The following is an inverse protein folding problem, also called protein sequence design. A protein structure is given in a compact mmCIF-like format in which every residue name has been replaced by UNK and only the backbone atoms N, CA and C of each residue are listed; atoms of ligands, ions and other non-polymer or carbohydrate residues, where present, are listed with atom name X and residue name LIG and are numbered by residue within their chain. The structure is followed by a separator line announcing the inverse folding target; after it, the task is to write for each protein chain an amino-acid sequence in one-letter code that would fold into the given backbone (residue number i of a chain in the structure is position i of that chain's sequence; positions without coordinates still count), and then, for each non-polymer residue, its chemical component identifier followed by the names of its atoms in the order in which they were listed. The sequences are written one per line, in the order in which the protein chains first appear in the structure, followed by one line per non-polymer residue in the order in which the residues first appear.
data_IF_676457543902
#
_entry.id   IF_676457543902
#
_cell.length_a   1.000
_cell.length_b   1.000
_cell.length_c   1.000
_cell.angle_alpha   90.00
_cell.angle_beta   90.00
_cell.angle_gamma   90.00
#
_symmetry.space_group_name_H-M   'P 1'
#
loop_
_entity.id
_entity.type
_entity.pdbx_description
1 polymer ?
#
# COMPACT_ATOMS: atom_id res chain seq x y z
N UNK A 1 -3.77 -22.88 -16.30
CA UNK A 1 -2.95 -21.78 -15.79
C UNK A 1 -3.60 -20.86 -14.56
N UNK A 2 -3.07 -20.45 -13.00
CA UNK A 2 -3.60 -19.13 -12.80
C UNK A 2 -3.43 -18.25 -13.18
N UNK A 3 -4.81 -17.66 -13.11
CA UNK A 3 -4.78 -15.91 -13.46
C UNK A 3 -3.76 -15.18 -12.80
N UNK A 4 -3.10 -14.31 -13.44
CA UNK A 4 -1.95 -13.33 -12.81
C UNK A 4 -3.40 -12.66 -11.60
N UNK A 5 -2.44 -11.86 -10.60
CA UNK A 5 -3.23 -11.10 -9.85
C UNK A 5 -3.32 -9.47 -9.65
N UNK A 6 -4.15 -9.02 -10.23
CA UNK A 6 -3.80 -7.08 -9.78
C UNK A 6 -4.40 -7.35 -8.49
N UNK A 7 -3.74 -6.20 -7.94
CA UNK A 7 -4.07 -6.08 -6.68
C UNK A 7 -4.47 -4.31 -6.84
N UNK A 8 -5.63 -3.80 -6.49
CA UNK A 8 -6.05 -2.56 -6.37
C UNK A 8 -6.08 -2.25 -4.88
N UNK A 9 -5.24 -1.29 -4.67
CA UNK A 9 -4.59 -0.94 -3.50
C UNK A 9 -5.59 0.88 -3.25
N UNK A 10 -6.35 0.95 -2.28
CA UNK A 10 -7.41 2.28 -1.68
C UNK A 10 -7.43 2.21 -0.80
N UNK A 11 -6.11 2.58 0.17
CA UNK A 11 -5.99 2.25 1.63
C UNK A 11 -6.79 3.31 2.44
N UNK A 12 -7.50 4.49 1.45
CA UNK A 12 -8.22 5.57 2.54
C UNK A 12 -9.98 5.16 2.25
N UNK A 13 -9.91 4.46 1.14
CA UNK A 13 -11.50 4.36 0.96
C UNK A 13 -12.19 3.64 2.32
N UNK A 14 -13.21 4.61 2.89
CA UNK A 14 -14.09 4.01 3.87
C UNK A 14 -15.08 3.76 3.52
N UNK A 15 -16.08 4.31 2.00
CA UNK A 15 -17.37 4.28 2.15
C UNK A 15 -17.33 4.31 0.34
N UNK A 16 -18.65 3.57 -0.49
CA UNK A 16 -18.90 3.66 -1.36
C UNK A 16 -19.61 4.96 -2.25
N UNK A 17 -19.56 5.83 -1.88
CA UNK A 17 -20.21 7.14 -2.45
C UNK A 17 -18.91 7.66 -2.99
N UNK A 18 -19.21 7.89 -4.51
CA UNK A 18 -18.18 9.15 -5.23
C UNK A 18 -17.22 7.82 -6.02
N UNK A 19 -16.96 8.94 -6.69
CA UNK A 19 -16.13 8.54 -8.23
C UNK A 19 -14.82 7.44 -7.65
N UNK A 20 -14.45 6.91 -6.51
CA UNK A 20 -13.41 6.42 -6.26
C UNK A 20 -13.70 4.83 -6.67
N UNK A 21 -14.75 4.77 -5.62
CA UNK A 21 -15.44 3.17 -5.97
C UNK A 21 -15.95 2.68 -7.33
N UNK A 22 -16.45 3.93 -8.41
CA UNK A 22 -16.56 3.51 -9.26
C UNK A 22 -15.72 3.37 -10.13
N UNK A 23 -14.29 4.02 -10.50
CA UNK A 23 -13.53 3.94 -10.62
C UNK A 23 -12.81 2.59 -10.81
N UNK A 24 -12.65 1.84 -9.74
CA UNK A 24 -12.60 0.81 -9.17
C UNK A 24 -13.33 -0.41 -9.56
N UNK A 25 -14.43 -0.07 -9.50
CA UNK A 25 -15.52 -1.05 -10.02
C UNK A 25 -15.07 -1.45 -10.88
N UNK A 26 -15.08 -0.24 -12.44
CA UNK A 26 -14.63 -0.12 -13.31
C UNK A 26 -13.61 -1.15 -13.76
N UNK A 27 -12.18 -0.54 -12.95
CA UNK A 27 -11.04 -0.95 -13.81
C UNK A 27 -11.50 -3.07 -13.54
N UNK A 28 -12.19 -2.84 -12.17
CA UNK A 28 -12.29 -4.77 -11.92
C UNK A 28 -12.60 -5.37 -13.04
N UNK A 29 -13.90 -4.73 -13.63
CA UNK A 29 -14.32 -5.32 -14.61
C UNK A 29 -13.62 -5.42 -15.89
N UNK A 30 -13.10 -4.28 -16.52
CA UNK A 30 -11.59 -4.71 -17.14
C UNK A 30 -10.82 -5.50 -17.27
N UNK A 31 -10.34 -6.07 -16.40
CA UNK A 31 -9.31 -6.93 -15.88
C UNK A 31 -9.74 -8.31 -15.52
N UNK A 32 -10.99 -8.23 -15.14
CA UNK A 32 -11.62 -9.65 -14.88
C UNK A 32 -11.37 -11.29 -15.56
N UNK A 33 -11.70 -10.81 -17.02
CA UNK A 33 -11.60 -12.00 -17.64
C UNK A 33 -10.06 -12.43 -17.85
N UNK A 34 -8.81 -11.85 -17.23
CA UNK A 34 -7.33 -12.81 -17.52
C UNK A 34 -6.43 -12.19 -16.28
N UNK A 35 -7.39 -11.56 -14.99
CA UNK A 35 -6.71 -11.69 -13.70
C UNK A 35 -7.82 -11.95 -12.70
N UNK A 36 -6.86 -12.48 -12.00
CA UNK A 36 -7.90 -12.71 -10.30
C UNK A 36 -7.76 -10.86 -9.88
N UNK A 37 -8.89 -10.66 -9.61
CA UNK A 37 -9.05 -9.34 -9.33
C UNK A 37 -8.95 -9.15 -7.45
N UNK A 38 -8.27 -8.62 -6.67
CA UNK A 38 -8.14 -8.05 -5.29
C UNK A 38 -8.06 -6.65 -4.61
N UNK A 39 -8.95 -6.65 -4.22
CA UNK A 39 -8.81 -5.56 -3.60
C UNK A 39 -8.33 -5.60 -1.84
N UNK A 40 -7.66 -4.41 -1.75
CA UNK A 40 -6.87 -3.87 0.06
C UNK A 40 -7.81 -2.89 0.09
N UNK A 41 -8.55 -3.12 0.96
CA UNK A 41 -9.17 -1.40 1.41
C UNK A 41 -9.16 -1.05 2.78
N UNK A 42 -9.58 0.34 3.18
CA UNK A 42 -9.29 0.38 4.73
C UNK A 42 -10.12 -0.83 5.47
N UNK A 43 -10.56 -0.97 6.20
CA UNK A 43 -10.77 -1.64 7.75
C UNK A 43 -12.18 -1.24 7.90
N UNK A 44 -12.45 0.22 7.74
CA UNK A 44 -13.69 0.96 8.11
C UNK A 44 -14.23 1.04 6.46
N UNK A 45 -13.82 0.49 5.24
CA UNK A 45 -14.99 0.04 4.37
C UNK A 45 -16.03 0.20 4.31
N UNK A 46 -17.38 0.42 4.03
CA UNK A 46 -18.54 0.03 4.26
C UNK A 46 -19.19 0.60 2.94
N UNK A 47 -20.09 -0.38 2.29
CA UNK A 47 -20.87 0.13 1.04
C UNK A 47 -22.32 -0.56 0.73
N UNK A 48 -22.84 -0.15 2.26
CA UNK A 48 -24.57 -0.55 2.39
C UNK A 48 -25.25 -0.17 1.20
N UNK A 49 -25.93 -1.39 0.68
CA UNK A 49 -27.01 -0.44 -0.35
C UNK A 49 -26.11 -0.35 -1.45
N UNK A 50 -24.48 -0.73 -1.96
CA UNK A 50 -24.29 -0.93 -2.97
C UNK A 50 -23.47 -2.13 -3.71
N UNK A 51 -23.74 -2.51 -5.36
CA UNK A 51 -23.32 -3.41 -6.08
C UNK A 51 -21.96 -3.63 -5.80
N UNK A 52 -21.22 -4.69 -5.20
CA UNK A 52 -20.00 -5.04 -5.86
C UNK A 52 -19.53 -6.57 -6.23
N UNK A 53 -18.86 -6.25 -7.41
CA UNK A 53 -18.40 -7.63 -8.12
C UNK A 53 -18.22 -8.60 -7.07
N UNK A 54 -18.86 -9.84 -7.36
CA UNK A 54 -18.86 -11.02 -6.81
C UNK A 54 -17.46 -12.04 -7.16
N UNK A 55 -16.68 -11.52 -8.14
CA UNK A 55 -15.26 -12.11 -8.81
C UNK A 55 -14.29 -11.50 -7.68
N UNK A 56 -14.51 -10.38 -7.21
CA UNK A 56 -13.60 -9.43 -6.81
C UNK A 56 -13.23 -10.02 -5.14
N UNK A 57 -12.21 -10.34 -4.53
CA UNK A 57 -11.30 -10.67 -3.38
C UNK A 57 -11.74 -9.18 -2.35
N UNK A 58 -12.51 -9.09 -1.69
CA UNK A 58 -12.23 -7.66 -1.31
C UNK A 58 -11.44 -8.31 0.51
N UNK A 59 -10.47 -7.28 0.66
CA UNK A 59 -9.79 -7.37 2.29
C UNK A 59 -9.31 -5.96 2.45
N UNK A 60 -10.93 -6.36 3.83
CA UNK A 60 -10.60 -4.40 4.39
C UNK A 60 -9.78 -4.90 5.76
N UNK A 61 -8.36 -4.41 5.59
CA UNK A 61 -7.41 -4.54 6.63
C UNK A 61 -6.24 -2.86 6.91
N UNK A 62 -6.72 -2.58 5.84
CA UNK A 62 -5.56 -1.02 6.37
C UNK A 62 -6.18 -0.04 7.05
N UNK A 63 -5.60 -0.10 8.42
CA UNK A 63 -5.65 0.76 9.38
C UNK A 63 -5.20 2.15 9.03
N UNK A 64 -6.14 3.27 8.81
CA UNK A 64 -5.93 4.44 8.17
C UNK A 64 -6.45 5.34 9.51
N UNK A 65 -5.30 6.56 9.92
CA UNK A 65 -5.38 6.91 11.37
C UNK A 65 -5.60 8.19 10.98
N UNK A 66 -6.56 9.06 11.03
CA UNK A 66 -6.82 10.34 10.82
C UNK A 66 -6.81 11.25 12.24
N UNK A 67 -5.55 11.37 12.79
CA UNK A 67 -5.54 12.26 13.98
C UNK A 67 -6.10 13.54 13.86
N UNK A 68 -6.67 14.14 14.28
CA UNK A 68 -7.43 15.20 14.40
C UNK A 68 -7.00 16.15 15.65
N UNK A 69 -6.60 15.43 16.59
CA UNK A 69 -6.25 16.19 18.51
C UNK A 69 -4.99 15.56 18.43
N UNK A 70 -4.23 16.16 19.48
CA UNK A 70 -3.16 16.02 20.33
C UNK A 70 -3.16 14.48 20.85
N UNK A 71 -4.31 13.98 21.56
CA UNK A 71 -4.08 13.12 21.90
C UNK A 71 -4.05 11.64 20.99
N UNK A 72 -4.80 11.98 20.01
CA UNK A 72 -5.09 10.86 18.31
C UNK A 72 -3.74 10.99 18.33
N UNK A 73 -2.63 11.93 17.79
CA UNK A 73 -1.66 11.85 17.47
C UNK A 73 -0.30 11.16 18.59
N UNK A 74 -0.54 11.35 19.64
CA UNK A 74 0.22 10.63 20.56
C UNK A 74 -0.48 9.43 20.45
N UNK A 75 -0.91 8.46 20.30
CA UNK A 75 -1.88 7.09 20.29
C UNK A 75 -1.48 6.67 18.80
N UNK A 76 -1.39 7.63 17.68
CA UNK A 76 -0.59 7.28 16.45
C UNK A 76 0.97 6.42 16.86
N UNK A 77 1.43 7.62 17.31
CA UNK A 77 3.08 7.69 17.84
C UNK A 77 3.39 6.04 18.57
N UNK A 78 2.57 5.70 19.41
CA UNK A 78 2.74 4.18 20.23
C UNK A 78 1.96 3.16 19.38
N UNK A 79 1.32 3.72 18.46
CA UNK A 79 1.11 2.49 17.35
C UNK A 79 2.03 2.32 16.41
N UNK A 80 2.82 3.08 16.17
CA UNK A 80 4.20 3.27 14.81
C UNK A 80 5.19 2.45 15.62
N UNK A 81 5.53 3.16 17.13
CA UNK A 81 6.35 2.44 17.87
C UNK A 81 6.27 0.81 18.51
N UNK A 82 4.81 0.79 18.55
CA UNK A 82 4.55 -0.84 19.04
C UNK A 82 4.54 -1.47 17.28
N UNK A 83 4.27 -1.04 15.98
CA UNK A 83 4.68 -1.56 14.98
C UNK A 83 5.96 -1.97 14.58
N UNK A 84 6.85 -0.77 14.96
CA UNK A 84 8.08 -1.26 14.93
C UNK A 84 8.97 -2.32 15.59
N UNK A 85 8.41 -2.77 16.76
CA UNK A 85 8.79 -3.71 17.40
C UNK A 85 8.18 -5.22 16.84
N UNK A 86 6.93 -5.14 16.56
CA UNK A 86 6.29 -6.40 16.05
C UNK A 86 7.36 -6.29 14.69
N UNK A 87 7.16 -5.74 13.71
CA UNK A 87 8.11 -6.07 12.81
C UNK A 87 9.33 -6.13 12.64
N UNK A 88 10.14 -5.71 14.07
CA UNK A 88 11.15 -6.03 14.28
C UNK A 88 11.49 -7.75 14.60
N UNK A 89 10.44 -7.79 15.49
CA UNK A 89 10.65 -9.08 15.60
C UNK A 89 10.40 -9.96 14.58
N UNK A 90 9.44 -9.88 13.59
CA UNK A 90 8.42 -10.76 12.59
C UNK A 90 10.21 -10.59 11.50
N UNK A 91 10.77 -9.78 11.25
CA UNK A 91 12.14 -9.71 10.60
C UNK A 91 13.26 -10.39 11.16
N UNK A 92 13.59 -10.01 12.32
CA UNK A 92 14.46 -11.18 12.93
C UNK A 92 14.38 -13.09 12.79
N UNK A 93 12.92 -13.24 12.88
CA UNK A 93 13.01 -14.40 12.21
C UNK A 93 12.95 -15.12 10.82
N UNK A 94 12.69 -13.79 10.13
CA UNK A 94 13.24 -14.28 8.47
C UNK A 94 14.56 -13.45 8.08
N UNK A 95 15.47 -13.33 9.09
CA UNK A 95 16.88 -13.16 9.10
C UNK A 95 16.93 -11.86 7.80
N UNK A 96 15.94 -11.08 7.63
CA UNK A 96 16.04 -10.06 7.22
C UNK A 96 15.94 -8.45 7.71
N UNK A 97 16.28 -8.68 9.02
CA UNK A 97 16.43 -7.51 10.16
C UNK A 97 17.76 -6.12 9.34
N UNK A 98 18.41 -6.79 8.93
CA UNK A 98 19.46 -5.69 8.70
C UNK A 98 18.85 -5.17 7.46
N UNK A 99 18.39 -5.13 6.24
CA UNK A 99 17.29 -4.90 5.61
C UNK A 99 16.02 -3.83 5.78
N UNK A 100 15.28 -4.18 6.90
CA UNK A 100 14.38 -3.98 7.51
C UNK A 100 15.17 -2.23 8.13
N UNK A 101 16.10 -2.31 9.10
CA UNK A 101 16.53 -1.45 9.23
C UNK A 101 17.41 -0.55 8.66
N UNK A 102 17.68 -0.50 7.36
CA UNK A 102 18.52 -0.37 6.45
C UNK A 102 17.21 0.62 5.68
N UNK A 103 16.13 0.11 5.36
CA UNK A 103 14.85 0.43 4.99
C UNK A 103 14.36 1.77 6.19
N UNK A 104 14.23 1.53 7.08
CA UNK A 104 13.85 2.23 7.45
C UNK A 104 15.09 3.80 8.48
N UNK A 105 16.10 3.45 8.57
CA UNK A 105 16.99 4.43 8.12
C UNK A 105 16.76 5.50 7.13
N UNK A 106 16.64 4.63 5.20
CA UNK A 106 16.47 5.09 4.41
C UNK A 106 15.31 6.12 4.09
N UNK A 107 13.97 5.50 5.17
CA UNK A 107 12.72 6.58 5.17
C UNK A 107 12.66 7.12 6.56
N UNK A 108 13.93 7.95 6.36
CA UNK A 108 14.02 8.95 7.65
C UNK A 108 13.09 8.42 8.78
N UNK A 109 13.90 7.26 9.29
CA UNK A 109 13.52 7.04 10.69
C UNK A 109 11.65 6.55 11.06
N UNK A 110 10.75 6.35 9.69
CA UNK A 110 9.98 6.23 9.63
C UNK A 110 9.56 5.49 8.92
N UNK A 111 8.29 4.42 9.83
CA UNK A 111 7.45 3.09 8.89
C UNK A 111 6.46 3.96 8.17
N UNK A 112 6.34 3.63 6.97
CA UNK A 112 4.97 3.65 6.02
C UNK A 112 3.61 3.62 7.03
N UNK A 113 2.68 4.43 7.34
CA UNK A 113 1.54 4.35 7.99
C UNK A 113 0.94 2.89 8.19
N UNK A 114 0.69 2.25 6.56
CA UNK A 114 -0.07 0.88 6.03
C UNK A 114 1.27 -0.41 6.30
N UNK A 115 2.43 -0.08 6.85
CA UNK A 115 3.31 -0.98 6.03
C UNK A 115 2.98 -2.28 7.17
N UNK A 116 2.73 -2.53 8.15
CA UNK A 116 2.45 -3.66 8.75
C UNK A 116 0.89 -4.42 8.51
N UNK A 117 0.07 -3.68 7.95
CA UNK A 117 -1.10 -5.02 7.38
C UNK A 117 -1.01 -4.87 6.19
N UNK A 118 -0.67 -4.14 5.50
CA UNK A 118 0.01 -4.44 3.81
C UNK A 118 1.00 -5.55 3.53
N UNK A 119 1.82 -5.59 4.34
CA UNK A 119 3.07 -6.48 4.49
C UNK A 119 2.47 -7.75 4.41
N UNK A 120 1.62 -7.93 5.78
CA UNK A 120 1.28 -9.24 6.66
C UNK A 120 0.12 -9.53 4.93
N UNK A 121 -0.84 -8.93 4.59
CA UNK A 121 -1.72 -9.49 3.56
C UNK A 121 -0.39 -9.88 2.52
N UNK A 122 0.51 -9.08 1.98
CA UNK A 122 1.56 -9.14 0.82
C UNK A 122 2.04 -9.96 0.28
N UNK A 123 2.12 -10.87 2.07
CA UNK A 123 2.61 -12.11 2.05
C UNK A 123 1.74 -12.82 2.41
N UNK A 124 0.81 -13.12 2.85
CA UNK A 124 -0.24 -13.96 2.67
C UNK A 124 -1.15 -14.51 1.37
N UNK A 125 -1.26 -13.45 0.81
CA UNK A 125 -1.54 -13.48 -1.01
C UNK A 125 -0.61 -14.47 -2.04
N UNK A 126 0.69 -14.72 -1.10
CA UNK A 126 2.02 -14.87 -2.31
C UNK A 126 2.07 -13.86 -3.39
N UNK A 127 2.00 -12.65 -3.33
CA UNK A 127 2.06 -11.57 -4.21
C UNK A 127 3.84 -12.05 -4.89
N UNK A 128 3.52 -12.35 -6.04
CA UNK A 128 5.04 -12.32 -6.84
C UNK A 128 5.46 -11.41 -7.87
N UNK A 129 6.52 -11.55 -8.67
CA UNK A 129 7.19 -10.69 -9.65
C UNK A 129 5.53 -10.48 -10.81
N UNK A 130 4.84 -11.21 -11.37
CA UNK A 130 4.13 -11.66 -12.22
C UNK A 130 2.71 -10.85 -11.77
N UNK A 131 2.64 -10.64 -10.53
CA UNK A 131 1.36 -9.65 -10.38
C UNK A 131 1.90 -7.95 -10.49
N UNK A 132 0.41 -7.48 -10.33
CA UNK A 132 0.35 -6.20 -10.56
C UNK A 132 -0.24 -5.31 -9.53
N UNK A 133 0.17 -4.65 -9.01
CA UNK A 133 -0.15 -3.98 -7.79
C UNK A 133 -0.92 -2.29 -8.45
N UNK A 134 -2.10 -2.12 -8.38
CA UNK A 134 -2.56 -0.86 -8.81
C UNK A 134 -2.75 0.04 -7.49
N UNK A 135 -1.99 1.20 -7.34
CA UNK A 135 -2.20 2.02 -6.07
C UNK A 135 -3.11 3.50 -6.86
N UNK A 136 -4.50 3.73 -6.43
CA UNK A 136 -5.14 4.55 -6.97
C UNK A 136 -5.63 5.70 -6.00
N UNK A 137 -4.75 5.81 -4.79
CA UNK A 137 -4.68 7.49 -4.26
C UNK A 137 -3.33 7.98 -4.11
N UNK A 138 -2.58 7.55 -5.12
CA UNK A 138 -1.09 8.04 -5.08
C UNK A 138 -0.92 9.46 -4.18
N UNK A 139 -1.01 8.69 -2.97
CA UNK A 139 -0.62 9.73 -1.51
C UNK A 139 0.71 9.19 -1.36
N UNK A 140 1.80 10.63 -0.75
CA UNK A 140 3.13 10.59 -0.11
C UNK A 140 3.25 9.69 0.50
N UNK A 141 2.35 8.55 1.27
CA UNK A 141 2.10 7.64 2.27
C UNK A 141 2.46 6.67 1.22
N UNK A 142 1.64 6.26 0.31
CA UNK A 142 1.61 5.84 -0.76
C UNK A 142 2.81 5.00 -1.45
N UNK A 143 3.73 6.05 -1.65
CA UNK A 143 5.10 6.36 -2.71
C UNK A 143 5.96 5.57 -1.41
N UNK A 144 5.84 6.23 0.15
CA UNK A 144 6.93 5.94 1.18
C UNK A 144 6.64 4.20 1.27
N UNK A 145 5.28 4.21 1.43
CA UNK A 145 4.76 2.34 0.95
C UNK A 145 5.70 1.89 0.40
N UNK A 146 5.42 1.95 -0.75
CA UNK A 146 6.68 1.05 -1.72
C UNK A 146 7.91 1.39 -1.67
N UNK A 147 8.32 2.67 -1.53
CA UNK A 147 9.69 2.58 -1.36
C UNK A 147 10.00 1.61 -0.47
N UNK A 148 9.71 1.29 0.55
CA UNK A 148 10.22 0.70 1.87
C UNK A 148 10.02 -0.90 1.66
N UNK A 149 9.05 -0.76 0.65
CA UNK A 149 8.66 -2.59 0.42
C UNK A 149 10.04 -2.86 -0.38
N UNK A 150 10.21 -2.17 -1.38
CA UNK A 150 11.27 -2.16 -3.04
C UNK A 150 12.69 -2.62 -1.59
N UNK A 151 12.99 -1.76 -0.62
CA UNK A 151 14.05 -1.69 0.11
C UNK A 151 13.82 -3.13 1.02
N UNK A 152 12.84 -3.83 1.42
CA UNK A 152 13.01 -5.09 2.33
C UNK A 152 13.27 -6.05 1.08
N UNK A 153 12.07 -6.23 0.34
CA UNK A 153 11.99 -7.47 -0.57
C UNK A 153 12.79 -7.40 -1.85
N UNK A 154 13.73 -6.37 -2.71
CA UNK A 154 14.34 -5.85 -3.30
C UNK A 154 13.64 -6.06 -5.11
N UNK A 155 12.78 -7.57 -5.16
CA UNK A 155 12.25 -7.51 -6.37
C UNK A 155 10.64 -7.27 -6.29
N UNK A 156 9.64 -6.29 -6.77
CA UNK A 156 8.90 -6.25 -6.63
C UNK A 156 7.47 -6.63 -8.14
N UNK A 157 6.65 -6.82 -7.53
CA UNK A 157 5.54 -6.84 -8.89
C UNK A 157 5.67 -5.74 -9.29
N UNK A 158 5.03 -5.55 -11.05
CA UNK A 158 4.55 -4.22 -11.26
C UNK A 158 3.75 -3.66 -10.56
N UNK A 159 4.29 -2.36 -10.53
CA UNK A 159 3.27 -1.72 -9.92
C UNK A 159 2.99 0.35 -10.36
N UNK A 160 1.70 -0.20 -10.41
CA UNK A 160 1.63 1.41 -11.30
C UNK A 160 0.68 2.00 -10.51
N UNK A 161 0.93 3.82 -10.44
CA UNK A 161 0.53 4.87 -9.77
C UNK A 161 -0.59 5.57 -10.40
N UNK A 162 -1.56 5.65 -9.93
CA UNK A 162 -2.81 6.09 -10.82
C UNK A 162 -2.99 7.86 -10.22
N UNK A 163 -2.35 8.67 -10.71
CA UNK A 163 -2.42 10.02 -10.51
C UNK A 163 -3.79 10.74 -10.79
N UNK A 164 -4.82 10.26 -10.09
CA UNK A 164 -6.06 11.10 -10.34
C UNK A 164 -5.74 12.52 -10.19
N UNK A 165 -5.04 13.24 -8.79
CA UNK A 165 -5.48 14.98 -8.96
C UNK A 165 -4.00 15.36 -9.10
N UNK A 166 -3.43 16.03 -9.41
CA UNK A 166 -2.20 16.77 -9.08
C UNK A 166 -1.66 16.62 -8.01
N UNK A 167 -0.45 16.21 -7.12
CA UNK A 167 0.12 16.54 -5.94
C UNK A 167 0.66 18.60 -5.60
N UNK A 168 -0.36 18.88 -4.75
CA UNK A 168 0.23 20.44 -3.97
C UNK A 168 1.39 20.71 -4.52
N UNK A 169 1.70 21.62 -4.92
CA UNK A 169 3.83 21.90 -5.24
C UNK A 169 4.46 21.47 -3.87
N UNK A 170 4.18 21.23 -2.68
CA UNK A 170 5.39 21.24 -1.47
C UNK A 170 5.25 19.71 -1.81
N UNK A 171 3.82 19.26 -1.86
CA UNK A 171 3.84 17.79 -2.11
C UNK A 171 4.61 17.01 -3.16
N UNK A 172 4.48 17.39 -4.35
CA UNK A 172 5.03 17.09 -5.69
C UNK A 172 6.83 16.83 -5.35
N UNK A 173 7.48 17.94 -4.59
CA UNK A 173 8.78 18.14 -4.14
C UNK A 173 9.34 16.29 -3.65
N UNK A 174 8.20 16.05 -2.67
CA UNK A 174 8.51 14.79 -1.69
C UNK A 174 7.89 13.72 -2.74
N UNK A 175 7.16 13.52 -3.40
CA UNK A 175 6.65 12.71 -4.30
C UNK A 175 7.99 12.32 -5.70
N UNK A 176 8.47 13.25 -5.87
CA UNK A 176 9.73 13.11 -6.80
C UNK A 176 10.71 13.16 -6.58
N UNK A 177 10.91 13.04 -5.28
CA UNK A 177 12.05 12.81 -4.03
C UNK A 177 12.02 11.35 -4.01
N UNK A 178 10.96 10.56 -3.89
CA UNK A 178 10.64 9.45 -3.65
C UNK A 178 10.51 8.94 -5.30
N UNK A 179 10.08 9.28 -6.28
CA UNK A 179 10.37 9.20 -7.39
C UNK A 179 11.67 8.75 -7.77
N UNK A 180 12.66 9.95 -7.49
CA UNK A 180 14.10 9.23 -8.07
C UNK A 180 14.78 8.57 -7.47
N UNK A 181 14.53 7.97 -5.87
CA UNK A 181 14.69 6.87 -5.04
C UNK A 181 14.36 5.80 -6.04
N UNK A 182 13.74 5.46 -6.54
CA UNK A 182 12.51 4.23 -6.99
C UNK A 182 12.97 3.64 -7.82
N UNK A 183 13.38 4.90 -8.86
CA UNK A 183 14.11 4.64 -10.08
C UNK A 183 15.22 3.82 -10.32
N UNK A 184 16.34 4.92 -9.02
CA UNK A 184 17.77 4.26 -8.96
C UNK A 184 17.86 3.08 -8.36
N UNK A 185 17.24 2.53 -7.71
CA UNK A 185 17.05 1.60 -7.03
C UNK A 185 16.19 0.22 -8.23
N UNK A 186 15.46 0.70 -9.34
CA UNK A 186 15.25 -0.53 -10.19
C UNK A 186 16.27 -0.57 -11.36
N UNK A 187 17.28 0.33 -11.66
CA UNK A 187 18.45 0.64 -12.67
C UNK A 187 19.64 -0.37 -12.48
N UNK A 188 19.47 0.06 -10.84
CA UNK A 188 21.16 -0.12 -10.27
C UNK A 188 21.14 -2.17 -9.88
N UNK A 189 20.56 -3.01 -10.92
CA UNK A 189 20.01 -4.11 -10.70
C UNK A 189 20.70 -4.45 -11.99
#
# INVERSE_FOLDING_TARGET
MNKKKIIFFEPEMMGGKGHHLDNLIESSIYFEKNHEIIWLVNNKFDAPNLWLPNFVKNFRIIDSYKSKNLFEKIMKMFIEILNFFKLSILFFKKKILKKYFLAFFKNYFSIPEYFFNFYNCYKKLKINPNDIIIIQSCRPKDVELINFLLSIEGILPKIIIRILYPPKKKRKKFLLFYRKHIKKCVHEK
#
